data_IF_801653844138
#
_entry.id   IF_801653844138
#
_cell.length_a   1.000
_cell.length_b   1.000
_cell.length_c   1.000
_cell.angle_alpha   90.00
_cell.angle_beta   90.00
_cell.angle_gamma   90.00
#
_symmetry.space_group_name_H-M   'P 1'
#
loop_
_entity.id
_entity.type
_entity.pdbx_description
1 polymer ?
#
# COMPACT_ATOMS: atom_id res chain seq x y z
N UNK A 1 -0.18 20.93 8.17
CA UNK A 1 0.14 20.05 9.38
C UNK A 1 1.27 19.11 9.33
N UNK A 2 1.02 18.08 7.79
CA UNK A 2 2.54 17.58 7.87
C UNK A 2 3.75 17.74 7.43
N UNK A 3 3.68 19.28 6.59
CA UNK A 3 4.96 19.76 6.25
C UNK A 3 5.61 20.66 6.95
N UNK A 4 5.73 20.07 8.26
CA UNK A 4 6.48 20.86 9.33
C UNK A 4 7.49 19.64 10.08
N UNK A 5 8.66 20.11 10.95
CA UNK A 5 9.42 19.22 11.62
C UNK A 5 8.66 18.69 12.51
N UNK A 6 7.52 18.78 12.98
CA UNK A 6 6.91 17.58 13.87
C UNK A 6 5.51 17.09 13.30
N UNK A 7 5.20 17.07 11.78
CA UNK A 7 4.54 16.89 11.07
C UNK A 7 3.59 15.52 11.69
N UNK A 8 4.33 14.32 12.26
CA UNK A 8 3.88 13.43 12.34
C UNK A 8 3.39 13.06 13.98
N UNK A 9 3.85 14.10 14.64
CA UNK A 9 2.89 14.08 15.75
C UNK A 9 1.48 15.34 15.79
N UNK A 10 1.51 16.37 14.97
CA UNK A 10 0.80 16.66 14.58
C UNK A 10 -0.54 16.00 14.11
N UNK A 11 -0.31 14.90 12.95
CA UNK A 11 -1.25 13.92 12.44
C UNK A 11 -1.42 13.16 13.69
N UNK A 12 -0.64 12.96 14.64
CA UNK A 12 -1.47 11.66 15.84
C UNK A 12 -2.53 12.79 16.94
N UNK A 13 -1.67 13.85 17.42
CA UNK A 13 -2.63 14.84 17.70
C UNK A 13 -4.10 14.92 17.36
N UNK A 14 -4.15 15.16 15.75
CA UNK A 14 -5.51 15.45 15.31
C UNK A 14 -6.12 13.91 15.45
N UNK A 15 -5.55 12.40 15.15
CA UNK A 15 -6.29 11.49 15.36
C UNK A 15 -6.69 10.99 17.00
N UNK A 16 -6.07 11.52 17.86
CA UNK A 16 -6.38 11.24 19.35
C UNK A 16 -7.17 12.21 19.67
N UNK A 17 -7.46 13.37 19.24
CA UNK A 17 -8.57 14.22 19.47
C UNK A 17 -9.87 13.86 19.12
N UNK A 18 -9.56 13.34 17.62
CA UNK A 18 -10.89 12.95 17.12
C UNK A 18 -11.57 11.66 18.04
N UNK A 19 -10.37 10.65 18.23
CA UNK A 19 -11.20 9.78 18.82
C UNK A 19 -11.64 10.15 20.49
N UNK A 20 -11.15 11.18 20.95
CA UNK A 20 -11.89 11.78 22.59
C UNK A 20 -12.98 12.25 22.16
N UNK A 21 -13.41 12.76 21.13
CA UNK A 21 -14.92 13.74 20.61
C UNK A 21 -15.68 12.50 20.27
N UNK A 22 -15.27 11.09 19.99
CA UNK A 22 -15.82 9.87 19.39
C UNK A 22 -16.56 10.36 17.81
N UNK A 23 -15.54 10.57 17.28
CA UNK A 23 -15.77 10.89 15.95
C UNK A 23 -15.00 9.91 14.87
N UNK A 24 -14.58 9.23 15.45
CA UNK A 24 -13.85 7.92 14.78
C UNK A 24 -14.88 6.44 14.72
N UNK A 25 -15.22 6.21 13.40
CA UNK A 25 -16.98 5.16 13.33
C UNK A 25 -17.69 5.51 12.60
N UNK A 26 -17.81 6.65 12.41
CA UNK A 26 -19.01 7.50 12.71
C UNK A 26 -19.15 8.28 11.05
N UNK A 27 -20.27 8.37 10.28
CA UNK A 27 -20.11 9.02 9.04
C UNK A 27 -20.16 10.66 9.36
N UNK A 28 -19.28 11.45 8.25
CA UNK A 28 -19.06 12.17 8.19
C UNK A 28 -17.96 13.07 9.49
N UNK A 29 -17.26 11.51 10.19
CA UNK A 29 -16.71 11.99 11.41
C UNK A 29 -15.13 11.54 10.50
N UNK A 30 -13.72 11.73 11.53
CA UNK A 30 -12.71 11.20 12.01
C UNK A 30 -11.50 11.82 11.66
N UNK A 31 -10.30 11.63 11.00
CA UNK A 31 -9.34 12.36 10.80
C UNK A 31 -8.78 11.96 9.10
N UNK A 32 -9.42 12.77 8.34
CA UNK A 32 -9.55 12.35 7.13
C UNK A 32 -7.94 13.01 6.53
N UNK A 33 -7.25 12.27 6.20
CA UNK A 33 -5.75 12.89 5.49
C UNK A 33 -6.14 13.03 3.82
N UNK A 34 -6.37 14.76 3.38
CA UNK A 34 -5.94 14.43 1.77
C UNK A 34 -5.00 14.15 1.11
N UNK A 35 -5.13 13.39 0.65
CA UNK A 35 -4.25 12.97 -0.52
C UNK A 35 -3.61 13.82 -1.46
N UNK A 36 -2.42 13.92 -2.08
CA UNK A 36 -2.65 15.20 -3.77
C UNK A 36 -2.74 14.27 -4.69
N UNK A 37 -1.89 13.65 -5.18
CA UNK A 37 -1.78 13.19 -6.17
C UNK A 37 -2.99 11.69 -6.35
N UNK A 38 -3.69 11.68 -7.84
CA UNK A 38 -5.18 10.54 -7.90
C UNK A 38 -4.43 9.63 -7.51
N UNK A 39 -3.18 8.68 -7.51
CA UNK A 39 -2.98 7.88 -7.14
C UNK A 39 -1.84 7.48 -5.82
N UNK A 40 -2.04 8.76 -5.02
CA UNK A 40 -1.03 8.35 -4.04
C UNK A 40 -1.09 7.61 -2.75
N UNK A 41 -2.28 7.09 -2.84
CA UNK A 41 -2.49 5.68 -1.96
C UNK A 41 -2.02 4.82 -2.20
N UNK A 42 -2.87 4.33 -3.80
CA UNK A 42 -2.20 3.21 -4.17
C UNK A 42 -0.88 2.66 -4.75
N UNK A 43 -0.03 4.06 -5.36
CA UNK A 43 1.40 4.09 -5.30
C UNK A 43 1.84 3.67 -3.49
N UNK A 44 1.83 4.10 -2.61
CA UNK A 44 1.91 3.86 -1.65
C UNK A 44 1.99 2.50 -1.14
N UNK A 45 0.48 1.73 -1.63
CA UNK A 45 0.32 -0.05 -1.36
C UNK A 45 1.44 -0.80 -1.86
N UNK A 46 1.44 0.01 -3.51
CA UNK A 46 2.26 -0.73 -4.26
C UNK A 46 3.17 -0.86 -3.63
N UNK A 47 4.42 -0.37 -2.31
CA UNK A 47 5.09 -0.41 -2.22
C UNK A 47 5.86 0.39 -3.02
N UNK A 48 5.70 1.65 -3.45
CA UNK A 48 6.88 2.56 -4.20
C UNK A 48 6.95 3.93 -3.06
N UNK A 49 7.73 2.86 -1.93
CA UNK A 49 8.13 3.12 -0.60
C UNK A 49 9.26 2.21 -0.27
N UNK A 50 10.81 3.03 0.26
CA UNK A 50 11.47 2.82 0.12
C UNK A 50 11.81 1.64 1.44
N UNK A 51 10.88 1.49 2.32
CA UNK A 51 11.02 0.79 3.78
C UNK A 51 9.71 -0.22 3.83
N UNK A 52 9.64 -0.76 2.40
CA UNK A 52 8.42 -1.91 2.82
C UNK A 52 8.16 -2.58 1.33
N UNK A 53 7.75 -3.66 1.25
CA UNK A 53 7.20 -4.48 -0.05
C UNK A 53 5.58 -4.08 -0.18
N UNK A 54 5.41 -4.46 -1.24
CA UNK A 54 3.78 -4.49 -1.56
C UNK A 54 2.71 -4.81 -0.40
N UNK A 55 1.59 -4.03 0.06
CA UNK A 55 0.90 -4.05 1.16
C UNK A 55 1.53 -3.82 2.28
N UNK A 56 2.10 -3.15 2.33
CA UNK A 56 3.08 -2.35 4.23
C UNK A 56 3.76 -3.91 4.44
N UNK A 57 4.34 -4.83 3.85
CA UNK A 57 4.63 -6.08 4.00
C UNK A 57 6.25 -5.78 4.57
N UNK A 58 7.08 -6.09 5.70
CA UNK A 58 8.38 -5.73 5.94
C UNK A 58 8.82 -6.13 4.90
N UNK A 59 10.49 -5.65 4.83
CA UNK A 59 11.91 -6.24 4.48
C UNK A 59 12.12 -7.33 4.72
N UNK A 60 11.73 -8.04 5.54
CA UNK A 60 12.71 -9.60 6.54
C UNK A 60 12.11 -10.52 5.73
N UNK A 61 12.79 -11.23 5.78
CA UNK A 61 12.79 -12.98 5.13
C UNK A 61 11.66 -13.22 4.52
N UNK A 62 11.20 -13.52 5.86
CA UNK A 62 9.70 -14.36 5.39
C UNK A 62 8.93 -13.42 4.58
N UNK A 63 9.00 -11.83 4.80
CA UNK A 63 7.95 -11.05 3.31
C UNK A 63 8.76 -11.67 2.21
N UNK A 64 10.00 -11.64 1.82
CA UNK A 64 10.40 -11.69 0.93
C UNK A 64 9.93 -13.35 0.26
N UNK A 65 10.12 -14.34 0.76
CA UNK A 65 9.52 -15.52 0.25
C UNK A 65 8.26 -15.65 0.34
N UNK A 66 7.41 -15.31 0.68
CA UNK A 66 5.77 -14.55 0.67
C UNK A 66 6.19 -14.30 -0.79
N UNK A 67 6.68 -12.86 -1.31
CA UNK A 67 6.52 -12.39 -2.43
C UNK A 67 6.98 -12.90 -3.53
N UNK A 68 8.43 -13.65 -2.99
CA UNK A 68 9.18 -14.98 -4.08
C UNK A 68 7.74 -16.26 -4.64
N UNK A 69 6.77 -16.53 -3.51
CA UNK A 69 5.78 -17.42 -3.96
C UNK A 69 4.85 -16.64 -4.89
N UNK A 70 4.43 -15.36 -4.19
CA UNK A 70 3.13 -15.27 -4.77
C UNK A 70 3.68 -14.15 -6.28
N UNK A 71 4.69 -13.60 -6.30
CA UNK A 71 5.24 -13.79 -7.70
C UNK A 71 5.38 -14.65 -8.47
N UNK A 72 5.78 -16.06 -8.07
CA UNK A 72 5.75 -17.25 -8.71
C UNK A 72 7.46 -17.66 -9.54
N UNK A 73 8.29 -16.63 -8.46
CA UNK A 73 9.70 -17.02 -8.75
C UNK A 73 10.58 -17.40 -7.31
N UNK A 74 11.85 -18.13 -7.80
CA UNK A 74 12.48 -18.89 -6.72
C UNK A 74 13.20 -17.57 -5.99
N UNK A 75 13.31 -17.96 -4.61
CA UNK A 75 13.37 -17.28 -3.55
C UNK A 75 15.06 -16.90 -3.50
N UNK A 76 15.72 -18.26 -4.29
CA UNK A 76 17.16 -18.40 -4.05
C UNK A 76 17.74 -17.28 -5.40
N UNK A 77 16.98 -17.08 -6.44
CA UNK A 77 16.92 -16.39 -7.60
C UNK A 77 17.07 -14.90 -7.22
N UNK A 78 15.84 -14.27 -6.53
CA UNK A 78 15.08 -13.29 -6.10
C UNK A 78 16.18 -12.75 -5.30
N UNK A 79 17.20 -13.75 -4.53
CA UNK A 79 18.05 -13.04 -3.24
C UNK A 79 19.13 -12.59 -4.10
N UNK A 80 19.53 -13.79 -5.19
CA UNK A 80 20.69 -13.51 -6.05
C UNK A 80 21.03 -11.94 -6.74
N UNK A 81 19.90 -11.14 -7.20
CA UNK A 81 19.43 -9.75 -7.30
C UNK A 81 20.39 -8.70 -6.73
N UNK A 82 20.63 -9.35 -5.42
CA UNK A 82 20.86 -8.20 -4.46
C UNK A 82 22.39 -8.77 -4.54
N UNK A 83 23.18 -7.93 -3.87
CA UNK A 83 24.63 -7.78 -3.46
C UNK A 83 24.52 -9.16 -2.04
N UNK A 84 23.93 -8.97 -1.00
CA UNK A 84 23.87 -9.62 -0.09
C UNK A 84 22.23 -9.53 0.34
N UNK A 85 22.10 -10.23 1.75
CA UNK A 85 20.88 -10.77 2.04
C UNK A 85 20.94 -9.11 3.21
N UNK A 86 21.58 -8.70 3.11
CA UNK A 86 21.47 -7.55 4.29
C UNK A 86 21.10 -6.23 3.32
N UNK A 87 21.59 -6.39 2.23
CA UNK A 87 21.08 -5.41 1.27
C UNK A 87 19.52 -5.29 0.72
N UNK A 88 18.94 -6.55 0.53
CA UNK A 88 17.99 -6.69 0.25
C UNK A 88 17.00 -6.59 1.28
N UNK A 89 17.16 -6.85 2.39
CA UNK A 89 16.21 -6.26 3.59
C UNK A 89 16.36 -5.27 4.53
N UNK A 90 17.14 -4.23 3.94
CA UNK A 90 17.69 -2.60 4.44
C UNK A 90 16.56 -2.09 3.19
N UNK A 91 16.33 -1.03 4.22
CA UNK A 91 15.71 0.31 3.69
C UNK A 91 16.24 1.44 2.96
N UNK A 92 16.36 1.61 1.44
CA UNK A 92 16.60 2.52 0.47
C UNK A 92 16.50 4.02 1.09
N UNK A 93 16.52 4.58 0.08
CA UNK A 93 16.26 6.27 0.09
C UNK A 93 15.19 6.85 -0.28
N UNK A 94 14.73 7.53 0.76
CA UNK A 94 13.61 8.49 0.19
C UNK A 94 14.30 9.47 -0.81
N UNK A 95 12.87 10.14 -1.36
CA UNK A 95 13.16 10.84 -3.27
C UNK A 95 13.72 12.14 -1.98
N UNK A 96 13.65 12.59 -1.19
CA UNK A 96 14.19 13.80 -0.14
C UNK A 96 16.00 13.78 -0.44
N UNK A 97 16.42 12.17 0.01
CA UNK A 97 17.44 11.89 0.52
C UNK A 97 18.69 11.57 -0.59
N UNK A 98 18.24 10.98 -1.66
CA UNK A 98 18.55 10.73 -3.10
C UNK A 98 20.10 10.84 -3.37
N UNK A 99 20.01 12.41 -3.08
CA UNK A 99 20.82 13.41 -3.78
C UNK A 99 21.94 13.76 -2.69
N UNK A 100 21.99 12.87 -1.90
CA UNK A 100 23.26 13.10 -0.69
C UNK A 100 23.62 11.83 -0.71
N UNK A 101 23.03 10.78 -1.31
CA UNK A 101 23.17 9.46 -1.35
C UNK A 101 24.18 9.58 -3.02
N UNK A 102 24.47 10.24 -3.68
CA UNK A 102 24.99 11.05 -5.02
C UNK A 102 26.22 11.40 -4.57
N UNK A 103 26.24 12.17 -3.60
CA UNK A 103 26.89 13.83 -3.45
C UNK A 103 27.88 13.25 -2.35
N UNK A 104 27.55 12.68 -1.32
CA UNK A 104 28.46 11.91 -0.01
C UNK A 104 28.99 10.43 0.18
N UNK A 105 29.91 10.55 -0.44
CA UNK A 105 31.09 8.98 -0.45
C UNK A 105 31.06 8.46 0.91
N UNK A 106 30.45 9.13 2.24
CA UNK A 106 30.27 8.24 2.98
C UNK A 106 28.78 7.79 3.34
N UNK A 107 27.55 7.91 2.58
CA UNK A 107 26.95 7.04 2.16
C UNK A 107 26.94 6.32 1.60
N UNK A 108 27.94 5.55 0.58
CA UNK A 108 27.75 4.63 0.33
C UNK A 108 27.78 3.36 1.13
N UNK A 109 28.36 3.07 1.97
CA UNK A 109 27.77 2.47 3.64
C UNK A 109 26.27 1.94 3.49
N UNK A 110 25.25 2.51 3.29
CA UNK A 110 23.91 2.15 2.84
C UNK A 110 23.54 1.82 1.53
N UNK A 111 24.88 1.84 0.10
CA UNK A 111 24.04 0.75 -0.90
C UNK A 111 25.63 0.12 -1.72
N UNK A 112 25.78 -1.16 -0.53
CA UNK A 112 26.86 -1.91 -0.73
C UNK A 112 28.09 -1.37 -1.02
N UNK A 113 28.25 -1.06 -0.53
CA UNK A 113 29.99 0.13 -0.61
C UNK A 113 30.15 1.14 -1.92
N UNK A 114 29.04 1.35 -2.33
CA UNK A 114 29.38 2.02 -3.49
C UNK A 114 27.96 3.57 -3.61
N UNK A 115 28.44 4.45 -3.90
CA UNK A 115 27.57 5.76 -4.23
C UNK A 115 26.01 5.30 -5.58
N UNK A 116 25.40 6.09 -5.26
CA UNK A 116 24.45 5.51 -6.29
C UNK A 116 24.64 6.12 -7.72
N UNK A 117 24.64 5.08 -8.35
CA UNK A 117 24.88 5.59 -10.26
C UNK A 117 24.44 6.15 -11.31
N UNK A 118 22.97 5.51 -11.18
CA UNK A 118 22.33 5.42 -11.71
C UNK A 118 20.57 6.03 -11.38
N UNK A 119 19.88 6.57 -11.82
CA UNK A 119 18.63 7.38 -11.84
C UNK A 119 17.99 6.59 -12.73
N UNK A 120 16.84 6.08 -12.42
CA UNK A 120 15.19 6.08 -13.81
C UNK A 120 14.20 6.94 -12.92
N UNK A 121 13.62 7.90 -13.50
CA UNK A 121 12.62 8.58 -12.82
C UNK A 121 11.49 8.46 -13.87
N UNK A 122 10.46 8.19 -13.13
CA UNK A 122 9.22 7.34 -14.17
C UNK A 122 8.22 8.32 -13.07
N UNK A 123 7.29 9.46 -14.11
CA UNK A 123 6.12 10.03 -13.38
C UNK A 123 6.22 10.68 -12.42
N UNK A 124 7.84 11.36 -12.18
CA UNK A 124 8.07 11.83 -10.89
C UNK A 124 9.20 13.31 -11.00
N UNK A 125 8.44 14.21 -9.99
CA UNK A 125 9.30 15.51 -9.80
C UNK A 125 10.40 15.22 -9.10
N UNK A 126 11.39 15.32 -9.65
CA UNK A 126 12.90 14.64 -8.80
C UNK A 126 13.50 16.30 -7.95
N UNK A 127 12.71 17.39 -8.84
CA UNK A 127 13.50 18.44 -8.52
C UNK A 127 11.99 19.42 -7.51
N UNK A 128 10.69 18.57 -7.11
CA UNK A 128 9.89 19.28 -6.43
C UNK A 128 10.36 19.34 -4.54
N UNK A 129 11.55 19.17 -4.62
CA UNK A 129 11.57 19.27 -3.32
C UNK A 129 12.54 20.12 -2.73
N UNK A 130 13.07 20.82 -1.55
CA UNK A 130 14.26 21.52 -1.50
C UNK A 130 15.59 21.04 -2.02
N UNK A 131 16.56 22.32 -1.86
CA UNK A 131 17.78 22.49 -2.24
C UNK A 131 18.04 21.39 -3.55
N UNK A 132 17.16 22.08 -4.63
CA UNK A 132 17.09 21.75 -6.36
C UNK A 132 18.88 21.38 -6.70
N UNK A 133 19.60 22.87 -6.16
CA UNK A 133 21.00 23.08 -6.62
C UNK A 133 21.69 21.76 -6.16
N UNK A 134 21.44 20.87 -5.24
CA UNK A 134 22.08 19.95 -5.18
C UNK A 134 21.36 18.99 -5.48
N UNK A 135 20.08 18.60 -5.72
CA UNK A 135 19.44 17.73 -7.07
C UNK A 135 20.16 17.99 -8.40
N UNK A 136 20.16 19.14 -8.82
CA UNK A 136 21.08 19.61 -10.26
C UNK A 136 22.63 18.92 -10.29
N UNK A 137 23.34 19.07 -9.23
CA UNK A 137 24.55 18.48 -8.51
C UNK A 137 24.96 17.08 -8.84
N UNK A 138 23.75 16.47 -8.16
CA UNK A 138 23.66 15.10 -8.14
C UNK A 138 23.45 14.46 -9.39
N UNK A 139 22.99 15.44 -9.91
CA UNK A 139 22.16 14.67 -11.86
C UNK A 139 23.56 14.98 -12.65
N UNK A 140 23.93 15.79 -12.05
CA UNK A 140 25.50 16.19 -13.14
C UNK A 140 26.57 14.93 -12.78
N UNK A 141 26.53 14.28 -11.67
CA UNK A 141 27.54 13.44 -11.01
C UNK A 141 26.79 11.88 -11.10
N UNK A 142 25.97 11.03 -11.60
CA UNK A 142 25.52 10.31 -11.93
C UNK A 142 25.99 9.80 -13.45
N UNK A 143 26.31 8.37 -13.24
CA UNK A 143 26.37 7.72 -14.47
C UNK A 143 25.72 7.91 -16.00
N UNK A 144 24.38 7.88 -15.14
CA UNK A 144 23.33 7.60 -15.98
C UNK A 144 22.00 7.55 -15.68
N UNK A 145 21.16 8.85 -15.98
CA UNK A 145 20.05 9.55 -16.05
C UNK A 145 18.83 8.98 -16.84
N UNK A 146 18.24 8.57 -16.52
CA UNK A 146 16.23 8.09 -17.68
C UNK A 146 15.58 8.77 -17.02
N UNK A 147 14.62 9.49 -17.62
CA UNK A 147 13.33 9.78 -17.36
C UNK A 147 12.58 9.79 -18.06
N UNK A 148 11.30 9.03 -17.50
CA UNK A 148 10.39 8.57 -18.52
C UNK A 148 9.11 9.02 -18.06
N UNK A 149 8.94 10.17 -18.92
CA UNK A 149 7.62 10.87 -18.62
C UNK A 149 6.89 11.62 -20.09
N UNK A 150 5.42 11.95 -19.78
CA UNK A 150 4.90 12.03 -21.08
C UNK A 150 5.49 13.76 -21.45
N UNK A 151 5.98 14.13 -20.82
CA UNK A 151 6.23 15.80 -20.77
C UNK A 151 7.86 16.02 -21.03
N UNK A 152 8.91 16.75 -21.42
CA UNK A 152 10.04 17.03 -20.79
C UNK A 152 10.03 17.17 -19.03
N UNK A 153 10.95 16.19 -18.28
CA UNK A 153 10.84 16.42 -16.85
C UNK A 153 11.81 17.29 -16.41
N UNK A 154 11.17 18.31 -15.41
CA UNK A 154 11.88 19.56 -14.98
C UNK A 154 13.23 19.39 -14.74
N UNK A 155 13.47 18.24 -14.13
CA UNK A 155 14.82 18.04 -13.49
C UNK A 155 15.90 17.83 -15.18
N UNK A 156 15.37 16.93 -16.06
CA UNK A 156 16.22 16.86 -17.36
C UNK A 156 16.90 18.81 -17.90
N UNK A 157 15.62 19.37 -17.37
CA UNK A 157 15.99 21.07 -17.70
C UNK A 157 17.47 21.53 -16.51
N UNK A 158 16.92 21.42 -15.74
CA UNK A 158 17.95 21.90 -14.37
C UNK A 158 19.54 21.33 -14.54
N UNK A 159 19.85 20.12 -15.43
CA UNK A 159 20.73 19.60 -15.05
C UNK A 159 22.00 20.30 -16.37
N UNK A 160 23.00 20.23 -16.19
CA UNK A 160 24.45 20.01 -17.40
C UNK A 160 25.08 18.92 -18.22
N UNK A 161 24.30 18.01 -18.10
CA UNK A 161 24.95 17.11 -18.49
C UNK A 161 24.34 16.77 -20.35
N UNK A 162 25.26 16.16 -21.01
CA UNK A 162 25.49 16.36 -22.08
C UNK A 162 25.58 14.75 -22.84
N UNK A 163 25.69 13.79 -22.27
CA UNK A 163 25.66 12.46 -22.67
C UNK A 163 24.86 11.62 -21.08
N UNK A 164 24.55 10.53 -21.70
CA UNK A 164 24.01 8.97 -20.85
C UNK A 164 22.74 10.12 -19.76
N UNK A 165 22.19 10.72 -20.64
CA UNK A 165 20.53 11.47 -20.20
C UNK A 165 19.82 10.52 -21.56
N UNK A 166 18.62 9.71 -20.93
CA UNK A 166 17.69 9.38 -21.87
C UNK A 166 16.35 9.88 -21.27
N UNK A 167 15.57 10.54 -22.91
CA UNK A 167 13.99 10.89 -22.34
C UNK A 167 13.04 10.35 -23.35
N UNK A 168 12.16 9.39 -23.11
CA UNK A 168 11.82 7.98 -23.00
C UNK A 168 9.94 8.63 -23.13
N UNK A 169 9.67 8.71 -24.24
CA UNK A 169 8.08 9.64 -24.24
C UNK A 169 7.06 8.36 -23.36
N UNK A 170 6.53 8.77 -22.67
CA UNK A 170 6.07 8.07 -21.83
C UNK A 170 4.12 8.26 -22.52
N UNK A 171 3.10 7.67 -22.48
CA UNK A 171 1.77 7.84 -22.25
C UNK A 171 1.23 8.49 -20.94
N UNK A 172 0.12 9.54 -21.55
CA UNK A 172 -0.88 10.14 -20.69
C UNK A 172 -1.43 9.49 -19.66
N UNK A 173 -2.03 9.87 -18.61
CA UNK A 173 -3.13 8.77 -18.22
C UNK A 173 -4.70 8.82 -18.82
N UNK A 174 -5.34 9.47 -20.42
CA UNK A 174 -5.70 8.85 -20.93
C UNK A 174 -5.28 8.53 -22.23
N UNK A 175 -4.20 7.89 -22.31
CA UNK A 175 -3.65 6.73 -23.24
C UNK A 175 -3.67 5.29 -22.65
N UNK A 176 -3.38 5.25 -21.19
CA UNK A 176 -3.64 4.49 -20.09
C UNK A 176 -4.71 3.22 -20.14
N UNK A 177 -4.19 2.44 -19.28
CA UNK A 177 -6.23 1.98 -18.84
C UNK A 177 -5.68 1.33 -17.39
N UNK A 178 -6.04 0.94 -16.41
CA UNK A 178 -5.91 0.24 -14.86
C UNK A 178 -6.52 0.65 -14.09
N UNK A 179 -6.01 0.14 -12.77
CA UNK A 179 -6.68 0.65 -11.54
C UNK A 179 -5.82 1.60 -10.53
N UNK A 180 -6.89 2.16 -10.20
CA UNK A 180 -6.34 3.89 -8.98
C UNK A 180 -7.07 3.73 -7.97
N UNK A 181 -6.55 4.08 -7.10
CA UNK A 181 -6.79 3.89 -5.64
C UNK A 181 -6.65 5.43 -4.67
N UNK A 182 -7.52 5.96 -4.74
CA UNK A 182 -7.69 7.16 -4.31
C UNK A 182 -7.46 7.51 -2.67
N UNK A 183 -8.39 8.86 -2.78
CA UNK A 183 -7.57 9.35 -1.04
C UNK A 183 -8.46 8.34 0.04
N UNK A 184 -9.74 8.29 -1.06
CA UNK A 184 -10.78 7.51 -0.10
C UNK A 184 -10.18 5.91 0.35
N UNK A 185 -9.64 5.64 0.10
CA UNK A 185 -9.14 4.07 -0.28
C UNK A 185 -9.99 3.26 -1.46
N UNK A 186 -10.98 4.29 -2.24
CA UNK A 186 -11.78 3.60 -3.30
C UNK A 186 -10.67 3.13 -4.68
N UNK A 187 -10.95 1.93 -5.27
CA UNK A 187 -9.72 1.57 -6.15
C UNK A 187 -11.28 1.63 -7.69
N UNK A 188 -10.39 2.58 -8.33
CA UNK A 188 -11.41 2.90 -9.49
C UNK A 188 -11.02 2.01 -10.86
N UNK A 189 -11.32 1.77 -11.83
CA UNK A 189 -11.09 0.93 -13.09
C UNK A 189 -10.87 2.53 -14.14
N UNK A 190 -9.89 2.86 -14.94
CA UNK A 190 -9.74 3.54 -15.96
C UNK A 190 -9.55 3.07 -17.13
N UNK A 191 -10.30 3.62 -18.52
CA UNK A 191 -10.10 3.01 -19.62
C UNK A 191 -9.44 3.58 -20.61
N UNK A 192 -8.77 3.19 -21.28
CA UNK A 192 -8.23 3.81 -22.33
C UNK A 192 -8.87 5.01 -22.62
N UNK A 193 -8.58 6.35 -23.16
CA UNK A 193 -9.49 7.19 -24.48
C UNK A 193 -9.46 7.27 -25.71
N UNK A 194 -8.01 7.65 -25.71
CA UNK A 194 -6.87 7.51 -27.25
C UNK A 194 -5.75 6.49 -27.12
N UNK A 195 -5.28 6.07 -28.51
CA UNK A 195 -4.02 5.30 -28.45
C UNK A 195 -2.98 6.72 -28.07
N UNK A 196 -1.87 5.75 -27.88
CA UNK A 196 -0.62 6.53 -27.43
C UNK A 196 -0.17 7.30 -28.57
N UNK A 197 -0.10 8.98 -28.41
CA UNK A 197 0.33 10.03 -29.82
C UNK A 197 1.66 9.77 -29.35
N UNK A 198 2.05 10.16 -31.22
CA UNK A 198 3.64 10.12 -31.62
C UNK A 198 4.43 8.53 -31.42
N UNK A 199 5.65 8.49 -30.85
CA UNK A 199 6.01 7.40 -30.19
C UNK A 199 6.24 7.44 -28.72
N UNK A 200 4.84 7.84 -28.29
CA UNK A 200 4.83 7.58 -27.19
C UNK A 200 4.89 6.35 -26.51
N UNK A 201 4.63 5.37 -25.54
CA UNK A 201 4.66 4.03 -24.89
C UNK A 201 3.79 3.94 -24.07
N UNK A 202 3.07 3.27 -23.63
CA UNK A 202 2.11 2.92 -22.47
C UNK A 202 3.77 2.72 -21.11
N UNK A 203 3.56 2.90 -20.21
CA UNK A 203 4.53 2.41 -19.24
C UNK A 203 4.99 1.35 -18.86
N UNK A 204 4.04 0.40 -18.86
CA UNK A 204 4.50 -1.24 -18.81
C UNK A 204 4.59 -1.55 -20.12
N UNK A 205 5.17 -0.97 -21.46
CA UNK A 205 5.64 -1.68 -22.54
C UNK A 205 6.83 -1.30 -22.21
N UNK A 206 7.38 0.06 -22.00
CA UNK A 206 8.69 0.16 -21.77
C UNK A 206 9.41 -0.42 -20.95
N UNK A 207 8.35 -0.83 -19.35
CA UNK A 207 9.35 -1.80 -18.46
C UNK A 207 9.00 -3.53 -18.85
N UNK A 208 8.53 -3.93 -20.07
CA UNK A 208 8.68 -5.12 -20.37
C UNK A 208 9.18 -5.57 -21.28
N UNK A 209 9.62 -3.52 -21.93
CA UNK A 209 10.98 -3.80 -22.79
C UNK A 209 12.47 -4.19 -21.82
N UNK A 210 12.43 -2.95 -21.07
CA UNK A 210 13.92 -3.44 -19.81
C UNK A 210 13.68 -5.02 -19.39
N UNK A 211 12.24 -5.74 -19.18
CA UNK A 211 12.73 -6.82 -18.54
C UNK A 211 13.48 -7.70 -19.26
N UNK A 212 12.84 -7.74 -21.04
CA UNK A 212 13.08 -8.81 -22.16
C UNK A 212 14.76 -8.01 -22.42
N UNK A 213 14.68 -7.16 -22.28
CA UNK A 213 16.53 -6.82 -22.74
C UNK A 213 17.68 -6.95 -21.39
N UNK A 214 17.44 -7.28 -20.39
CA UNK A 214 17.97 -6.94 -19.07
C UNK A 214 17.71 -8.95 -19.08
N UNK A 215 17.11 -9.84 -19.81
CA UNK A 215 16.94 -11.18 -19.59
C UNK A 215 16.21 -11.58 -18.27
N UNK A 216 14.94 -10.86 -17.63
CA UNK A 216 14.10 -11.52 -16.23
C UNK A 216 12.50 -11.57 -16.51
N UNK A 217 12.62 -11.63 -17.90
CA UNK A 217 10.98 -10.92 -18.70
C UNK A 217 10.05 -12.12 -18.09
N UNK A 218 10.01 -13.13 -18.54
CA UNK A 218 9.79 -14.44 -17.48
C UNK A 218 9.36 -14.15 -15.76
N UNK A 219 10.31 -13.65 -15.12
CA UNK A 219 9.98 -13.86 -13.97
C UNK A 219 9.34 -12.55 -13.76
N UNK A 220 9.21 -11.48 -14.66
CA UNK A 220 8.29 -10.33 -14.11
C UNK A 220 7.02 -10.66 -14.63
N UNK A 221 6.53 -11.36 -15.29
CA UNK A 221 5.20 -11.82 -15.37
C UNK A 221 4.25 -12.93 -14.82
N UNK A 222 5.75 -13.48 -14.04
CA UNK A 222 5.20 -14.98 -13.15
C UNK A 222 3.60 -15.14 -12.50
N UNK A 223 3.91 -13.59 -12.08
CA UNK A 223 3.02 -13.31 -10.92
C UNK A 223 1.51 -13.52 -11.50
N UNK A 224 1.36 -12.99 -13.07
CA UNK A 224 -0.19 -12.32 -13.67
C UNK A 224 -0.55 -14.22 -13.89
N UNK A 225 0.45 -15.31 -13.43
CA UNK A 225 0.13 -16.82 -13.83
C UNK A 225 -0.81 -17.30 -14.79
N UNK A 226 -0.47 -16.63 -15.89
CA UNK A 226 -0.89 -16.89 -17.39
C UNK A 226 0.15 -17.18 -18.03
N UNK A 227 1.35 -17.27 -17.68
CA UNK A 227 2.36 -17.42 -18.72
C UNK A 227 2.80 -15.82 -19.68
N UNK A 228 2.90 -16.03 -21.04
CA UNK A 228 2.34 -14.88 -22.27
C UNK A 228 0.90 -15.07 -22.60
N UNK A 229 0.19 -15.56 -21.58
CA UNK A 229 -1.49 -15.57 -22.26
C UNK A 229 -1.94 -14.36 -21.53
N UNK A 230 -1.33 -13.90 -20.69
CA UNK A 230 -1.95 -13.07 -19.48
C UNK A 230 -2.48 -11.42 -20.43
N UNK A 231 -3.41 -10.84 -19.69
CA UNK A 231 -4.31 -9.98 -20.14
C UNK A 231 -3.57 -8.54 -19.24
N UNK A 232 -3.19 -7.53 -20.10
CA UNK A 232 -2.91 -6.34 -19.08
C UNK A 232 -3.98 -5.86 -19.72
N UNK A 233 -4.47 -4.74 -18.87
CA UNK A 233 -3.77 -4.38 -17.06
C UNK A 233 -4.92 -5.67 -16.18
N UNK A 234 -6.16 -6.64 -16.72
CA UNK A 234 -6.56 -7.49 -15.73
C UNK A 234 -5.96 -8.09 -15.15
N UNK A 235 -4.87 -9.38 -15.58
CA UNK A 235 -4.10 -9.95 -14.71
C UNK A 235 -3.49 -9.41 -13.55
N UNK A 236 -2.71 -8.22 -13.91
CA UNK A 236 -1.97 -7.47 -12.89
C UNK A 236 -2.73 -6.94 -11.37
N UNK A 237 -4.26 -6.36 -11.66
CA UNK A 237 -4.80 -6.13 -10.89
C UNK A 237 -5.13 -7.42 -9.88
N UNK A 238 -6.24 -8.49 -10.73
CA UNK A 238 -5.86 -10.01 -10.33
C UNK A 238 -4.95 -10.14 -9.37
N UNK A 239 -3.70 -10.02 -9.83
CA UNK A 239 -2.55 -10.22 -9.26
C UNK A 239 -2.33 -9.76 -7.68
N UNK A 240 -2.68 -8.37 -8.17
CA UNK A 240 -2.50 -7.60 -6.80
C UNK A 240 -3.86 -7.79 -5.65
N UNK A 241 -4.96 -7.88 -5.83
CA UNK A 241 -6.04 -8.51 -5.40
C UNK A 241 -5.72 -9.83 -4.69
N UNK A 242 -4.90 -10.95 -5.25
CA UNK A 242 -4.48 -11.81 -4.64
C UNK A 242 -3.29 -11.83 -3.72
N UNK A 243 -2.58 -10.81 -3.73
CA UNK A 243 -1.15 -10.79 -3.25
C UNK A 243 -1.36 -10.19 -2.10
N UNK A 244 -2.14 -9.29 -2.11
CA UNK A 244 -1.92 -7.84 -0.75
C UNK A 244 -3.36 -8.56 0.08
N UNK A 245 -3.25 -9.62 0.76
CA UNK A 245 -4.09 -9.80 1.61
C UNK A 245 -4.21 -9.16 2.88
N UNK A 246 -2.51 -9.19 3.55
CA UNK A 246 -2.79 -8.11 4.55
C UNK A 246 -3.28 -6.62 4.59
N UNK A 247 -3.64 -6.36 3.60
CA UNK A 247 -4.57 -5.19 3.09
C UNK A 247 -5.69 -5.53 2.69
N UNK A 248 -5.83 -6.74 2.49
CA UNK A 248 -7.74 -6.75 2.61
C UNK A 248 -8.31 -6.67 1.09
N UNK A 249 -7.58 -6.61 0.07
CA UNK A 249 -7.75 -6.39 -0.97
C UNK A 249 -8.61 -7.50 -2.08
N UNK A 250 -8.47 -8.50 -1.57
CA UNK A 250 -8.92 -9.90 -1.97
C UNK A 250 -9.83 -9.54 -2.88
N UNK A 251 -11.27 -8.74 -2.60
CA UNK A 251 -12.23 -8.67 -3.29
C UNK A 251 -12.36 -7.48 -4.25
N UNK A 252 -10.73 -7.06 -4.78
CA UNK A 252 -10.91 -5.86 -5.60
C UNK A 252 -10.27 -6.42 -6.85
N UNK A 253 -11.33 -7.42 -7.63
CA UNK A 253 -10.77 -7.80 -9.08
C UNK A 253 -11.18 -6.81 -9.93
N UNK A 254 -10.18 -7.06 -11.07
CA UNK A 254 -10.45 -6.18 -12.42
C UNK A 254 -12.05 -6.55 -12.86
N UNK A 255 -12.52 -7.45 -12.88
CA UNK A 255 -13.54 -7.41 -13.55
C UNK A 255 -14.69 -6.87 -12.46
N UNK A 256 -14.54 -6.52 -10.52
CA UNK A 256 -15.53 -5.70 -10.24
C UNK A 256 -15.62 -4.59 -10.31
N UNK A 257 -13.79 -4.23 -10.68
CA UNK A 257 -13.77 -2.75 -11.24
C UNK A 257 -14.63 -2.16 -12.44
N UNK A 258 -14.30 -2.98 -13.72
CA UNK A 258 -14.52 -2.49 -14.37
C UNK A 258 -16.64 -2.48 -14.72
N UNK A 259 -17.06 -3.54 -14.10
CA UNK A 259 -18.34 -3.66 -13.89
C UNK A 259 -19.22 -2.44 -12.84
N UNK A 260 -18.15 -1.94 -12.21
CA UNK A 260 -18.16 -0.47 -11.44
C UNK A 260 -18.19 0.77 -12.26
N UNK A 261 -17.40 0.72 -13.29
CA UNK A 261 -17.49 1.99 -14.14
C UNK A 261 -18.27 2.08 -14.94
N UNK A 262 -18.53 0.38 -15.33
CA UNK A 262 -19.82 0.52 -16.50
C UNK A 262 -20.96 1.29 -15.73
N UNK A 263 -21.35 0.72 -14.68
CA UNK A 263 -22.63 1.21 -13.69
C UNK A 263 -22.23 2.02 -13.10
N UNK A 264 -21.18 2.67 -12.93
CA UNK A 264 -21.42 4.48 -12.13
C UNK A 264 -22.30 5.08 -11.63
N UNK A 265 -23.64 5.37 -12.89
CA UNK A 265 -24.70 5.80 -12.91
C UNK A 265 -25.71 5.21 -11.23
N UNK A 266 -25.58 3.90 -10.96
CA UNK A 266 -25.79 3.53 -10.06
C UNK A 266 -25.16 3.00 -8.55
N UNK A 267 -24.83 4.03 -8.59
CA UNK A 267 -23.89 4.52 -7.33
C UNK A 267 -24.57 5.80 -6.72
N UNK A 268 -24.68 5.87 -5.57
CA UNK A 268 -25.14 7.47 -4.59
C UNK A 268 -23.60 7.80 -4.72
N UNK A 269 -23.48 9.34 -5.08
CA UNK A 269 -22.40 10.16 -5.14
C UNK A 269 -22.24 10.49 -3.59
N UNK A 270 -22.99 10.18 -2.57
CA UNK A 270 -23.02 10.76 -0.72
C UNK A 270 -22.25 9.69 -0.07
N UNK A 271 -22.88 8.35 -0.62
CA UNK A 271 -22.16 7.44 0.64
C UNK A 271 -22.09 5.96 -0.22
N UNK A 272 -21.59 6.43 -1.26
CA UNK A 272 -20.98 5.30 -2.38
C UNK A 272 -21.75 4.16 -2.42
N UNK A 273 -22.93 3.99 -2.27
CA UNK A 273 -23.88 2.82 -2.29
C UNK A 273 -24.79 2.40 -3.34
N UNK A 274 -24.38 1.31 -4.17
CA UNK A 274 -25.09 0.71 -5.33
C UNK A 274 -26.57 0.40 -5.50
N UNK A 275 -27.44 0.20 -5.86
CA UNK A 275 -28.10 0.16 -6.17
C UNK A 275 -28.55 -0.88 -7.29
N UNK A 276 -29.74 -1.57 -7.61
CA UNK A 276 -29.89 -2.49 -8.97
C UNK A 276 -28.93 -3.40 -8.70
N UNK A 277 -28.07 -3.63 -10.01
CA UNK A 277 -27.52 -4.92 -10.04
C UNK A 277 -25.94 -4.46 -8.95
N UNK A 278 -25.83 -3.59 -8.66
CA UNK A 278 -24.52 -2.76 -7.49
C UNK A 278 -25.04 -2.76 -5.94
N UNK A 279 -26.09 -3.12 -5.94
CA UNK A 279 -26.73 -2.65 -4.89
C UNK A 279 -26.15 -3.47 -3.20
N UNK A 280 -25.32 -4.33 -3.46
CA UNK A 280 -24.69 -5.25 -2.41
C UNK A 280 -22.99 -4.63 -2.29
N UNK A 281 -22.82 -3.67 -2.76
CA UNK A 281 -21.44 -2.98 -2.98
C UNK A 281 -21.25 -1.73 -2.63
N UNK A 282 -20.05 -1.27 -2.57
CA UNK A 282 -19.91 0.58 -2.27
C UNK A 282 -18.87 0.76 -3.54
N UNK A 283 -18.91 2.24 -4.88
CA UNK A 283 -18.42 2.20 -5.61
C UNK A 283 -16.90 2.05 -4.99
N UNK A 284 -15.91 1.53 -6.44
CA UNK A 284 -14.68 1.49 -5.81
C UNK A 284 -14.22 0.67 -4.44
N UNK A 285 -14.78 -0.02 -4.15
CA UNK A 285 -15.13 -1.00 -3.38
C UNK A 285 -13.78 -0.29 -2.46
N UNK A 286 -14.20 0.30 -0.96
CA UNK A 286 -13.24 1.27 0.21
C UNK A 286 -12.44 0.17 1.06
N UNK A 287 -11.71 0.80 1.03
CA UNK A 287 -10.52 -0.60 1.98
C UNK A 287 -11.02 -0.50 3.04
N UNK A 288 -11.28 -1.98 3.86
CA UNK A 288 -10.83 -3.33 3.55
C UNK A 288 -11.63 -4.08 2.63
N UNK A 289 -11.63 -4.62 1.69
CA UNK A 289 -12.36 -5.38 1.18
C UNK A 289 -12.26 -7.02 0.94
N UNK A 290 -12.48 -7.52 2.16
CA UNK A 290 -11.86 -9.13 2.53
C UNK A 290 -11.97 -10.26 1.40
N UNK A 291 -13.30 -10.42 0.58
CA UNK A 291 -13.58 -11.17 -0.28
C UNK A 291 -14.39 -10.60 -1.05
N UNK A 292 -14.41 -11.63 -2.50
CA UNK A 292 -15.02 -10.85 -3.54
C UNK A 292 -17.00 -10.62 -3.56
N UNK A 293 -17.14 -11.36 -2.58
CA UNK A 293 -18.48 -10.76 -2.18
C UNK A 293 -18.66 -9.71 -1.24
N UNK A 294 -17.79 -9.34 -0.29
CA UNK A 294 -17.55 -8.49 0.49
C UNK A 294 -17.71 -6.68 -0.37
N UNK A 295 -18.44 -6.23 0.44
CA UNK A 295 -18.65 -4.75 -0.35
C UNK A 295 -17.79 -3.84 -0.35
N UNK A 296 -16.74 -3.35 0.02
CA UNK A 296 -15.59 -2.63 0.69
C UNK A 296 -16.51 -1.89 1.98
N UNK A 297 -15.48 -1.00 2.35
CA UNK A 297 -15.22 -0.35 4.27
C UNK A 297 -15.34 0.66 3.54
N UNK A 298 -16.59 1.83 3.61
CA UNK A 298 -16.10 3.10 3.15
C UNK A 298 -15.94 4.12 4.88
N UNK A 299 -16.23 3.68 6.13
CA UNK A 299 -16.28 3.49 7.13
C UNK A 299 -15.73 3.23 8.32
N UNK A 300 -14.46 3.18 8.44
CA UNK A 300 -13.59 2.94 9.33
C UNK A 300 -14.04 2.72 10.32
N UNK A 301 -13.81 1.69 11.31
CA UNK A 301 -13.71 1.23 12.95
C UNK A 301 -15.53 1.61 12.63
N UNK A 302 -16.15 1.53 12.18
CA UNK A 302 -17.93 1.47 12.60
C UNK A 302 -17.95 0.45 12.97
N UNK A 303 -18.28 -0.01 14.29
CA UNK A 303 -18.78 -1.30 15.00
C UNK A 303 -20.24 -1.52 14.48
N UNK A 304 -20.85 -0.35 14.13
CA UNK A 304 -22.48 -0.37 14.14
C UNK A 304 -23.33 -1.13 13.00
N UNK A 305 -22.39 -1.90 11.69
CA UNK A 305 -22.27 -2.89 10.57
C UNK A 305 -21.64 -3.80 11.01
N UNK A 306 -22.70 -4.64 10.56
CA UNK A 306 -21.83 -6.22 10.23
C UNK A 306 -20.41 -6.35 9.43
N UNK A 307 -19.37 -7.39 9.06
CA UNK A 307 -18.53 -7.36 8.83
C UNK A 307 -18.50 -7.45 7.67
N UNK A 308 -19.51 -7.75 6.88
CA UNK A 308 -19.78 -8.29 5.89
C UNK A 308 -20.82 -7.48 5.23
N UNK A 309 -20.85 -6.21 5.71
CA UNK A 309 -21.29 -4.76 5.29
C UNK A 309 -20.46 -3.69 5.50
N UNK A 310 -18.88 -4.38 6.19
CA UNK A 310 -17.62 -3.38 5.99
C UNK A 310 -17.58 -2.57 6.77
N UNK A 311 -18.47 -3.45 8.65
CA UNK A 311 -18.14 -2.99 9.42
C UNK A 311 -16.88 -3.30 10.08
N UNK A 312 -16.08 -2.99 11.16
CA UNK A 312 -14.96 -3.36 11.99
C UNK A 312 -14.59 -2.65 12.76
N UNK A 313 -13.76 -3.85 13.82
CA UNK A 313 -13.05 -2.62 14.87
C UNK A 313 -11.53 -2.16 14.92
N UNK A 314 -11.15 -1.97 15.78
CA UNK A 314 -9.43 -1.55 15.63
C UNK A 314 -8.77 -3.16 15.80
N UNK A 315 -7.85 -2.43 14.56
CA UNK A 315 -6.84 -3.88 14.37
C UNK A 315 -5.57 -4.40 15.78
N UNK A 316 -5.46 -5.36 15.94
CA UNK A 316 -4.94 -5.97 17.15
C UNK A 316 -3.00 -5.80 16.56
N UNK A 317 -2.53 -4.79 16.15
CA UNK A 317 -1.50 -4.08 15.76
C UNK A 317 -0.12 -4.54 16.81
N UNK A 318 -0.47 -3.77 18.39
CA UNK A 318 0.50 -3.82 19.46
C UNK A 318 0.53 -5.17 20.20
N UNK A 319 -0.10 -5.91 19.73
CA UNK A 319 0.19 -7.56 20.25
C UNK A 319 -1.20 -7.60 21.21
N UNK A 320 -1.58 -8.16 22.44
CA UNK A 320 -3.22 -8.48 22.86
C UNK A 320 -3.09 -8.32 24.40
N UNK A 321 -1.17 -7.76 24.97
CA UNK A 321 -1.56 -7.31 26.09
C UNK A 321 -0.11 -6.30 26.29
N UNK A 322 0.00 -5.33 27.50
CA UNK A 322 1.19 -4.97 27.53
C UNK A 322 0.87 -4.46 28.92
N UNK A 323 2.22 -4.86 29.92
CA UNK A 323 2.53 -4.29 30.92
C UNK A 323 1.05 -5.10 32.09
N UNK A 324 0.26 -6.02 31.94
CA UNK A 324 -0.30 -6.90 32.31
C UNK A 324 -1.30 -6.19 32.01
N UNK A 325 -1.52 -5.54 31.01
CA UNK A 325 -3.30 -4.83 30.83
C UNK A 325 -3.57 -5.46 29.29
N UNK A 326 -5.01 -5.80 29.29
CA UNK A 326 -5.31 -6.11 28.10
C UNK A 326 -5.15 -4.97 27.06
N UNK A 327 -4.93 -5.23 25.88
CA UNK A 327 -5.39 -4.34 24.68
C UNK A 327 -6.31 -4.69 23.68
N UNK A 328 -6.94 -5.52 23.98
CA UNK A 328 -8.22 -6.64 23.28
C UNK A 328 -9.22 -5.08 23.73
N UNK A 329 -9.98 -5.14 22.72
CA UNK A 329 -11.52 -4.55 23.03
C UNK A 329 -12.44 -4.74 24.21
N UNK A 330 -12.66 -3.77 24.61
CA UNK A 330 -13.90 -3.79 26.00
C UNK A 330 -15.00 -4.97 25.68
N UNK A 331 -15.54 -6.08 26.73
CA UNK A 331 -16.71 -6.34 26.35
C UNK A 331 -17.32 -5.58 26.33
N UNK A 332 -18.42 -5.36 25.15
CA UNK A 332 -19.55 -4.90 24.51
C UNK A 332 -19.10 -4.08 23.20
N UNK A 333 -17.98 -3.77 22.94
CA UNK A 333 -17.15 -3.01 21.96
C UNK A 333 -17.36 -4.32 20.97
N UNK A 334 -17.79 -4.49 19.61
CA UNK A 334 -17.44 -5.09 18.49
C UNK A 334 -18.24 -4.77 17.28
N UNK A 335 -18.11 -5.63 16.11
CA UNK A 335 -19.23 -4.89 15.36
C UNK A 335 -20.60 -5.80 14.80
N UNK A 336 -20.95 -5.50 14.72
CA UNK A 336 -22.79 -5.95 14.92
C UNK A 336 -22.76 -7.28 14.22
N UNK A 337 -23.56 -7.96 14.74
CA UNK A 337 -23.54 -9.51 14.69
C UNK A 337 -22.67 -10.26 14.81
N UNK A 338 -21.23 -9.73 14.97
CA UNK A 338 -20.11 -10.69 15.80
C UNK A 338 -20.48 -11.47 16.48
N UNK A 339 -19.76 -13.03 16.80
CA UNK A 339 -19.83 -13.67 17.04
C UNK A 339 -19.53 -13.37 18.52
N UNK A 340 -18.06 -13.08 18.88
CA UNK A 340 -17.14 -12.56 20.09
C UNK A 340 -17.59 -11.12 20.63
N UNK A 341 -17.69 -11.35 21.60
CA UNK A 341 -18.53 -9.74 22.14
C UNK A 341 -17.78 -9.31 23.12
N UNK A 342 -16.81 -8.70 22.44
CA UNK A 342 -15.53 -7.74 23.27
C UNK A 342 -14.19 -8.02 21.73
N UNK A 343 -13.43 -7.91 22.39
CA UNK A 343 -11.59 -8.04 21.88
C UNK A 343 -11.34 -9.45 21.93
N UNK A 344 -10.43 -9.51 20.58
CA UNK A 344 -10.41 -11.14 20.25
C UNK A 344 -8.91 -10.75 19.46
N UNK A 345 -7.84 -11.61 18.96
CA UNK A 345 -6.62 -11.58 18.59
C UNK A 345 -6.95 -11.56 16.98
N UNK A 346 -5.83 -11.80 16.21
CA UNK A 346 -6.15 -11.50 15.00
C UNK A 346 -6.01 -13.06 14.98
N UNK A 347 -6.66 -13.99 13.30
CA UNK A 347 -7.33 -14.87 12.98
C UNK A 347 -5.81 -15.30 12.50
N UNK A 348 -5.74 -16.69 13.25
CA UNK A 348 -4.97 -17.92 12.90
C UNK A 348 -5.64 -19.22 12.42
N UNK A 349 -4.75 -20.12 12.41
CA UNK A 349 -5.05 -21.81 12.31
C UNK A 349 -5.38 -21.93 13.56
N UNK A 350 -4.38 -21.56 14.33
CA UNK A 350 -4.66 -22.17 16.57
C UNK A 350 -6.27 -21.77 16.81
N UNK A 351 -6.87 -20.61 16.40
CA UNK A 351 -7.65 -19.88 17.05
C UNK A 351 -8.99 -19.77 16.32
N UNK A 352 -8.95 -20.25 15.05
CA UNK A 352 -10.36 -19.91 14.35
C UNK A 352 -11.22 -20.73 14.33
N UNK A 353 -11.10 -22.52 14.79
CA UNK A 353 -12.33 -22.84 15.57
C UNK A 353 -13.23 -22.38 16.57
N UNK A 354 -11.85 -22.15 17.78
CA UNK A 354 -12.61 -22.01 18.91
C UNK A 354 -13.29 -20.35 18.16
N UNK A 355 -12.85 -19.24 17.62
CA UNK A 355 -13.36 -17.87 18.06
C UNK A 355 -14.53 -17.94 17.08
N UNK A 356 -14.72 -18.31 15.45
CA UNK A 356 -15.70 -18.97 14.62
C UNK A 356 -16.65 -20.03 15.13
N UNK A 357 -16.09 -20.82 15.80
CA UNK A 357 -17.40 -21.61 16.48
C UNK A 357 -17.20 -22.92 15.46
N UNK A 358 -16.67 -23.64 14.32
CA UNK A 358 -16.35 -24.21 13.71
C UNK A 358 -15.51 -25.45 13.77
N UNK A 359 -15.54 -26.38 12.81
CA UNK A 359 -14.37 -27.09 12.89
C UNK A 359 -14.17 -27.63 11.66
N UNK A 360 -12.94 -27.53 11.29
CA UNK A 360 -11.89 -27.20 10.04
C UNK A 360 -12.18 -28.63 9.91
N UNK A 361 -12.21 -28.92 8.58
CA UNK A 361 -11.93 -30.48 7.67
C UNK A 361 -10.03 -30.77 8.01
N UNK A 362 -9.60 -31.69 7.44
CA UNK A 362 -8.43 -32.57 7.87
C UNK A 362 -7.81 -31.61 6.64
N UNK A 363 -8.48 -31.91 5.38
CA UNK A 363 -7.51 -31.27 4.32
C UNK A 363 -8.07 -29.33 4.38
N UNK A 364 -8.81 -28.94 5.40
CA UNK A 364 -8.75 -27.39 5.30
C UNK A 364 -7.70 -27.23 6.33
N UNK A 365 -7.50 -27.97 7.47
CA UNK A 365 -6.32 -27.48 8.90
C UNK A 365 -4.91 -28.05 8.24
N UNK A 366 -4.65 -28.95 7.28
CA UNK A 366 -3.23 -29.13 6.20
C UNK A 366 -2.99 -27.72 5.45
N UNK A 367 -4.25 -27.10 4.45
CA UNK A 367 -3.96 -25.89 4.16
C UNK A 367 -4.07 -24.62 4.44
N UNK A 368 -4.34 -24.64 5.77
CA UNK A 368 -4.03 -23.44 7.11
C UNK A 368 -3.26 -23.68 8.05
N UNK A 369 -2.23 -25.17 8.36
CA UNK A 369 -1.38 -24.76 9.24
C UNK A 369 -0.13 -24.25 9.11
N UNK A 370 0.00 -23.75 10.56
CA UNK A 370 1.16 -22.30 10.83
C UNK A 370 0.59 -21.25 9.90
N UNK A 371 0.04 -20.72 9.38
CA UNK A 371 -0.97 -19.46 8.72
C UNK A 371 -1.62 -18.78 9.67
N UNK A 372 -1.73 -17.60 9.17
CA UNK A 372 -2.63 -16.55 9.69
C UNK A 372 -3.32 -16.08 8.59
N UNK A 373 -4.11 -14.96 9.17
CA UNK A 373 -5.05 -14.18 7.86
C UNK A 373 -4.09 -13.48 6.68
N UNK A 374 -3.10 -13.18 6.79
CA UNK A 374 -2.42 -12.37 6.33
C UNK A 374 -1.34 -13.55 4.94
N UNK A 375 -1.26 -14.64 5.07
CA UNK A 375 -0.31 -15.76 4.60
C UNK A 375 -1.21 -16.87 4.12
N UNK A 376 -2.32 -16.77 4.69
CA UNK A 376 -3.53 -17.84 4.05
C UNK A 376 -3.59 -18.04 2.63
N UNK A 377 -3.19 -18.15 1.61
CA UNK A 377 -3.50 -18.54 0.13
C UNK A 377 -5.04 -19.41 -0.37
N UNK A 378 -5.12 -20.08 1.11
CA UNK A 378 -6.49 -20.90 0.30
C UNK A 378 -7.57 -19.67 0.91
N UNK A 379 -7.71 -18.87 1.99
CA UNK A 379 -8.96 -17.87 2.37
C UNK A 379 -9.60 -18.45 3.13
N UNK A 380 -9.20 -19.58 3.62
CA UNK A 380 -10.39 -20.69 4.32
C UNK A 380 -9.84 -19.80 5.82
N UNK A 381 -8.73 -18.86 6.65
CA UNK A 381 -9.63 -18.40 7.45
C UNK A 381 -10.30 -17.18 7.58
N UNK A 382 -9.94 -16.27 6.26
CA UNK A 382 -11.07 -15.33 6.16
C UNK A 382 -12.47 -15.30 6.03
N UNK A 383 -12.49 -16.84 5.30
CA UNK A 383 -14.12 -17.16 5.33
C UNK A 383 -14.55 -17.45 6.19
N UNK A 384 -14.17 -18.24 7.24
CA UNK A 384 -14.79 -18.41 8.59
C UNK A 384 -15.01 -17.88 9.61
N UNK A 385 -13.98 -16.86 9.36
CA UNK A 385 -13.66 -15.02 10.02
C UNK A 385 -15.03 -14.38 10.26
N UNK A 386 -14.85 -14.26 8.77
CA UNK A 386 -16.14 -13.34 7.64
C UNK A 386 -17.49 -14.04 7.96
N UNK A 387 -17.83 -15.24 8.02
CA UNK A 387 -18.84 -16.12 8.28
C UNK A 387 -19.52 -15.38 10.11
N UNK A 388 -18.25 -15.33 10.66
CA UNK A 388 -18.61 -15.70 12.08
C UNK A 388 -18.70 -14.03 12.84
N UNK A 389 -18.68 -13.43 12.05
CA UNK A 389 -18.88 -11.87 11.54
C UNK A 389 -17.57 -10.80 12.58
N UNK A 390 -16.44 -11.84 12.36
CA UNK A 390 -15.28 -11.44 12.49
C UNK A 390 -13.96 -10.74 11.80
N UNK A 391 -13.53 -9.18 12.22
CA UNK A 391 -12.54 -9.36 11.29
C UNK A 391 -11.58 -9.62 11.50
N UNK A 392 -10.43 -10.32 10.07
CA UNK A 392 -9.28 -11.31 10.15
C UNK A 392 -8.40 -10.40 11.24
N UNK A 393 -7.78 -9.10 10.76
CA UNK A 393 -7.24 -8.74 11.66
C UNK A 393 -7.10 -8.47 13.69
N UNK A 394 -8.30 -9.12 13.79
CA UNK A 394 -8.54 -9.13 15.13
C UNK A 394 -9.70 -7.83 15.94
N UNK A 395 -10.19 -7.42 17.19
CA UNK A 395 -10.25 -6.57 17.69
C UNK A 395 -10.20 -6.17 19.28
N UNK A 396 -9.33 -4.63 18.65
CA UNK A 396 -8.85 -4.32 19.82
C UNK A 396 -8.83 -2.87 20.53
N UNK A 397 -8.22 -2.60 20.94
CA UNK A 397 -8.81 -0.81 21.60
C UNK A 397 -7.75 -0.07 20.59
N UNK A 398 -8.50 1.43 20.32
CA UNK A 398 -7.55 2.03 20.41
C UNK A 398 -6.49 2.70 20.88
N UNK A 399 -5.23 2.88 20.53
CA UNK A 399 -4.31 3.44 21.17
C UNK A 399 -3.71 4.68 20.71
N UNK A 400 -3.79 5.56 21.85
CA UNK A 400 -3.19 6.92 22.12
C UNK A 400 -1.44 7.39 22.15
N UNK A 401 -1.22 5.77 23.14
CA UNK A 401 0.48 5.66 22.71
C UNK A 401 0.58 4.91 21.72
N UNK A 402 1.97 5.02 20.89
CA UNK A 402 2.44 4.05 19.96
C UNK A 402 4.21 4.08 19.99
N UNK A 403 3.79 2.85 21.16
CA UNK A 403 5.12 2.42 21.74
C UNK A 403 6.47 2.04 21.15
N UNK A 404 6.64 1.71 19.57
CA UNK A 404 7.26 1.62 18.17
C UNK A 404 7.46 2.73 18.05
N UNK A 405 7.64 4.15 18.49
CA UNK A 405 7.86 5.26 17.87
C UNK A 405 8.77 5.78 18.75
N UNK A 406 9.47 6.78 18.25
CA UNK A 406 10.83 7.42 19.09
C UNK A 406 10.04 8.12 20.15
N UNK A 407 8.66 9.10 19.56
CA UNK A 407 7.98 9.59 20.53
C UNK A 407 6.85 8.89 20.76
N UNK A 408 6.94 8.16 21.77
CA UNK A 408 5.71 6.91 22.29
C UNK A 408 4.41 7.80 21.90
N UNK A 409 4.29 8.83 22.67
CA UNK A 409 3.34 10.20 23.07
C UNK A 409 3.26 11.32 21.89
N UNK A 410 2.39 11.78 20.92
CA UNK A 410 3.07 13.51 20.37
C UNK A 410 3.71 14.09 21.07
N UNK A 411 4.87 14.45 21.05
CA UNK A 411 5.63 15.39 21.84
C UNK A 411 5.56 16.93 20.97
N UNK A 412 5.67 18.07 21.61
CA UNK A 412 5.50 19.47 20.50
C UNK A 412 7.19 19.31 21.01
N UNK A 413 8.18 19.88 20.25
CA UNK A 413 9.65 20.50 19.82
C UNK A 413 9.20 21.73 18.98
N UNK A 414 9.99 22.35 20.31
CA UNK A 414 10.51 23.73 19.22
C UNK A 414 11.07 23.69 18.19
N UNK A 415 10.55 24.43 17.12
CA UNK A 415 11.60 24.79 15.85
C UNK A 415 13.16 24.77 16.07
N UNK A 416 14.04 23.88 16.20
CA UNK A 416 15.77 23.58 15.82
C UNK A 416 15.65 24.87 15.06
N UNK A 417 15.17 25.15 13.97
CA UNK A 417 15.56 26.54 13.15
C UNK A 417 14.45 27.25 13.13
N UNK A 418 14.45 28.71 13.39
CA UNK A 418 13.26 29.06 13.19
C UNK A 418 13.77 30.71 12.12
N UNK A 419 13.09 30.96 11.56
CA UNK A 419 13.42 32.57 10.68
C UNK A 419 13.15 33.70 11.97
N UNK A 420 12.31 33.21 13.10
CA UNK A 420 11.98 33.99 14.51
C UNK A 420 13.09 34.00 15.02
N UNK A 421 14.06 34.86 15.23
CA UNK A 421 14.99 34.18 16.32
C UNK A 421 14.45 34.35 17.89
N UNK A 422 13.49 34.63 18.34
CA UNK A 422 12.53 34.71 19.42
C UNK A 422 11.87 33.62 19.60
N UNK A 423 11.62 32.55 18.54
CA UNK A 423 11.08 30.90 19.04
C UNK A 423 12.33 30.37 19.48
N UNK A 424 13.56 30.49 19.48
CA UNK A 424 15.16 29.32 19.37
C UNK A 424 15.57 29.55 21.20
#
# INVERSE_FOLDING_TARGET
WTHHTIGSSNTRLGSILQLLLGNVGVIGGGCNVLRGHDNVQGSTDMGCLADTLPGYYGLGEESWKYFAKQWKVDYEWLKGRFKSKELMEAKGNSLSLWKHSVLDESNAKYNGGTQIKALVCIGNGVSTVTETHKSKEALDKLDLVVFIDPYVNDSAVITTRTDNMFLLPAASQVENCGSIVNTGRSTQWRSQVVEPLFESRKDQDILFDFAKRMGFYDEFIAGMGKGNNFQWPEDATDEIARTLKAHGLTGVTAQRLKRHQENWHLFESSNLKGRGITEKEYYGLPWPCWSETHPGSPVLFNVDLPVMQGGMGFRTRFGTHRNGVSLLANDGIYPKDSRIKGGYAEITDKNIEELAGVTLSAEEKALVEGKNWKNDDSGILVKYALEAGLCPYGNAKAMTIAPSFIDPIPKHREPLHSFRPDLI
#
